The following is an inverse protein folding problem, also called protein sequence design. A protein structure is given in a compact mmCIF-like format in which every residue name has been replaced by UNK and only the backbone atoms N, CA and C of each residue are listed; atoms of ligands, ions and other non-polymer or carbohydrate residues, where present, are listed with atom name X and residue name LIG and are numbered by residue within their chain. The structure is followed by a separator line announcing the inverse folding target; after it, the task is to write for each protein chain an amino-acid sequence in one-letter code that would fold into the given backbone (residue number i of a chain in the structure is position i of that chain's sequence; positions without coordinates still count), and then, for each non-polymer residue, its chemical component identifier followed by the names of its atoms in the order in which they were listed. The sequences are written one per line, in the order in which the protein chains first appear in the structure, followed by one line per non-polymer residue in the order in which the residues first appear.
data_IF_781034637695
#
_entry.id   IF_781034637695
#
_cell.length_a   1.000
_cell.length_b   1.000
_cell.length_c   1.000
_cell.angle_alpha   90.00
_cell.angle_beta   90.00
_cell.angle_gamma   90.00
#
_symmetry.space_group_name_H-M   'P 1'
#
loop_
_entity.id
_entity.type
_entity.pdbx_description
1 polymer ?
#
# COMPACT_ATOMS: atom_id res chain seq x y z
N UNK A 1 -17.91 -2.20 30.02
CA UNK A 1 -18.57 -1.21 29.24
C UNK A 1 -17.58 -1.26 27.76
N UNK A 2 -17.27 -2.33 26.92
CA UNK A 2 -16.62 -1.97 25.44
C UNK A 2 -16.82 -0.55 24.74
N UNK A 3 -16.29 -0.27 24.28
CA UNK A 3 -16.13 0.89 23.12
C UNK A 3 -16.81 0.07 22.00
N UNK A 4 -17.37 0.46 21.20
CA UNK A 4 -17.70 0.41 19.99
C UNK A 4 -17.94 1.29 18.94
N UNK A 5 -17.22 0.78 17.53
CA UNK A 5 -17.30 1.85 16.32
C UNK A 5 -18.29 0.82 15.58
N UNK A 6 -18.97 1.97 14.64
CA UNK A 6 -19.60 1.43 13.06
C UNK A 6 -19.02 1.05 12.31
N UNK A 7 -19.08 -0.18 11.41
CA UNK A 7 -18.19 -0.53 10.45
C UNK A 7 -17.81 0.51 9.77
N UNK A 8 -18.49 1.33 9.13
CA UNK A 8 -18.75 2.82 8.34
C UNK A 8 -17.79 3.64 8.59
N UNK A 9 -17.31 3.83 9.99
CA UNK A 9 -16.86 4.67 10.58
C UNK A 9 -15.10 4.31 9.89
N UNK A 10 -14.89 2.87 10.16
CA UNK A 10 -13.23 2.02 10.20
C UNK A 10 -12.85 1.78 8.34
N UNK A 11 -14.60 1.62 8.12
CA UNK A 11 -14.16 1.66 6.46
C UNK A 11 -14.39 2.88 5.77
N UNK A 12 -14.69 3.64 6.36
CA UNK A 12 -14.49 5.55 5.88
C UNK A 12 -13.08 6.17 5.81
N UNK A 13 -12.33 5.54 7.10
CA UNK A 13 -11.00 5.64 7.05
C UNK A 13 -10.02 4.96 6.13
N UNK A 14 -10.38 3.76 5.97
CA UNK A 14 -9.78 2.70 5.03
C UNK A 14 -10.31 3.48 3.44
N UNK A 15 -11.23 4.02 2.91
CA UNK A 15 -11.63 4.68 1.85
C UNK A 15 -10.66 5.86 1.96
N UNK A 16 -10.63 6.24 2.71
CA UNK A 16 -9.32 7.64 2.00
C UNK A 16 -8.15 6.98 1.23
N UNK A 17 -7.43 5.56 1.40
CA UNK A 17 -6.47 5.03 0.99
C UNK A 17 -7.31 4.63 -0.54
N UNK A 18 -8.05 3.56 -0.28
CA UNK A 18 -8.66 3.20 -1.32
C UNK A 18 -9.11 4.27 -2.40
N UNK A 19 -9.95 5.01 -2.26
CA UNK A 19 -10.58 6.29 -3.13
C UNK A 19 -9.60 6.89 -4.21
N UNK A 20 -7.96 7.11 -2.86
CA UNK A 20 -7.90 8.09 -3.39
C UNK A 20 -5.70 7.98 -4.11
N UNK A 21 -5.90 6.38 -3.80
CA UNK A 21 -4.36 5.64 -3.99
C UNK A 21 -4.70 5.93 -6.05
N UNK A 22 -2.96 6.14 -6.39
CA UNK A 22 -2.83 6.84 -7.55
C UNK A 22 -1.85 5.62 -8.39
N UNK A 23 -0.92 5.07 -7.43
CA UNK A 23 0.45 4.22 -7.96
C UNK A 23 1.00 3.37 -6.62
N UNK A 24 1.41 2.16 -6.90
CA UNK A 24 2.26 1.66 -6.07
C UNK A 24 3.84 2.03 -5.90
N UNK A 25 4.92 2.23 -5.01
CA UNK A 25 5.96 2.55 -5.39
C UNK A 25 7.14 1.49 -4.37
N UNK A 26 7.87 1.02 -5.21
CA UNK A 26 8.86 0.36 -4.14
C UNK A 26 10.00 1.26 -3.96
N UNK A 27 10.75 1.05 -2.74
CA UNK A 27 11.64 2.15 -2.20
C UNK A 27 12.47 1.32 -1.55
N UNK A 28 13.82 1.80 -1.51
CA UNK A 28 15.04 0.98 -0.42
C UNK A 28 15.22 1.42 0.93
N UNK A 29 14.15 2.62 1.22
CA UNK A 29 13.82 3.22 2.31
C UNK A 29 12.45 3.48 3.33
N UNK A 30 12.06 4.09 4.35
CA UNK A 30 10.59 4.25 4.11
C UNK A 30 10.29 5.88 3.99
N UNK A 31 9.77 6.51 2.78
CA UNK A 31 9.74 7.59 2.53
C UNK A 31 9.23 8.54 3.22
N UNK A 32 9.69 9.78 2.90
CA UNK A 32 9.39 10.61 4.54
C UNK A 32 7.66 11.23 3.33
N UNK A 33 7.35 11.75 2.42
CA UNK A 33 6.49 12.08 1.50
C UNK A 33 6.48 11.63 0.33
N UNK A 34 5.52 11.82 -0.53
CA UNK A 34 5.06 11.56 -2.51
C UNK A 34 6.37 11.96 -2.91
N UNK A 35 7.14 13.23 -2.43
CA UNK A 35 7.96 13.66 -3.41
C UNK A 35 9.50 12.26 -3.61
N UNK A 36 9.55 12.25 -2.01
CA UNK A 36 10.68 11.15 -2.04
C UNK A 36 10.32 9.58 -2.39
N UNK A 37 9.20 9.39 -2.15
CA UNK A 37 8.14 7.88 -2.40
C UNK A 37 8.63 7.76 -4.34
N UNK A 38 8.50 8.96 -4.87
CA UNK A 38 8.50 8.68 -6.54
C UNK A 38 9.96 8.95 -7.10
N UNK A 39 10.31 9.65 -6.32
CA UNK A 39 12.36 9.63 -6.56
C UNK A 39 13.09 8.49 -6.13
N UNK A 40 12.82 8.11 -5.31
CA UNK A 40 13.67 6.63 -4.91
C UNK A 40 13.03 5.24 -5.16
N UNK A 41 12.37 5.78 -6.40
CA UNK A 41 11.13 4.14 -6.69
C UNK A 41 12.31 3.78 -7.52
N UNK A 42 12.80 2.37 -7.04
CA UNK A 42 13.02 0.94 -7.78
C UNK A 42 12.26 0.38 -9.20
N UNK A 43 10.88 0.25 -8.60
CA UNK A 43 9.61 0.01 -9.97
C UNK A 43 8.96 0.36 -9.18
N UNK A 44 7.30 1.05 -10.13
CA UNK A 44 6.05 1.20 -9.97
C UNK A 44 5.02 0.87 -11.07
N UNK A 45 3.77 0.93 -10.20
CA UNK A 45 2.24 0.75 -11.15
C UNK A 45 1.64 1.21 -10.41
N UNK A 46 0.75 1.79 -11.73
CA UNK A 46 -0.85 2.76 -11.34
C UNK A 46 -1.79 1.44 -11.05
N UNK A 47 -2.34 2.16 -9.73
CA UNK A 47 -3.51 1.53 -9.12
C UNK A 47 -4.27 2.55 -9.15
N UNK A 48 -5.78 1.84 -9.12
CA UNK A 48 -6.99 2.32 -8.28
C UNK A 48 -8.01 1.59 -7.48
N UNK A 49 -9.10 2.41 -6.89
CA UNK A 49 -9.95 1.98 -5.93
C UNK A 49 -10.70 0.59 -6.75
N UNK A 50 -10.48 -0.09 -7.82
CA UNK A 50 -10.61 -1.22 -8.25
C UNK A 50 -9.66 -3.04 -8.22
N UNK A 51 -8.17 -1.82 -7.40
CA UNK A 51 -7.53 -2.75 -6.91
C UNK A 51 -7.73 -3.29 -5.83
N UNK A 52 -8.35 -2.14 -4.32
CA UNK A 52 -8.67 -2.37 -3.37
C UNK A 52 -10.18 -3.09 -2.93
N UNK A 53 -9.95 -4.26 -1.83
CA UNK A 53 -11.36 -4.35 -1.67
C UNK A 53 -12.00 -4.59 -0.22
N UNK A 54 -12.72 -3.95 0.18
CA UNK A 54 -12.91 -3.87 2.17
C UNK A 54 -14.10 -4.68 2.15
N UNK A 55 -13.51 -5.59 3.53
CA UNK A 55 -13.79 -7.04 3.77
C UNK A 55 -13.80 -6.43 5.78
N UNK A 56 -14.58 -6.88 6.37
CA UNK A 56 -13.96 -7.55 7.91
C UNK A 56 -12.48 -7.64 8.15
N UNK A 57 -11.98 -7.09 9.18
CA UNK A 57 -10.97 -7.48 9.65
C UNK A 57 -10.72 -9.03 10.03
N UNK A 58 -9.38 -9.68 9.68
CA UNK A 58 -9.12 -11.22 10.44
C UNK A 58 -9.32 -10.87 11.42
N UNK A 59 -9.28 -10.53 12.41
CA UNK A 59 -9.92 -10.88 13.82
C UNK A 59 -11.03 -9.97 14.20
N UNK A 60 -11.10 -8.63 14.39
CA UNK A 60 -11.46 -7.42 14.80
C UNK A 60 -11.68 -6.19 13.55
N UNK A 61 -12.56 -5.49 13.45
CA UNK A 61 -12.78 -4.49 13.23
C UNK A 61 -12.68 -4.65 11.63
N UNK A 62 -11.83 -3.89 10.61
CA UNK A 62 -12.27 -3.63 9.29
C UNK A 62 -10.71 -3.42 8.20
N UNK A 63 -10.98 -4.21 6.99
CA UNK A 63 -9.89 -4.36 6.20
C UNK A 63 -10.04 -3.47 4.92
N UNK A 64 -8.89 -3.22 4.10
CA UNK A 64 -9.14 -3.17 2.80
C UNK A 64 -7.63 -4.04 2.22
N UNK A 65 -8.08 -5.01 2.01
CA UNK A 65 -7.15 -5.88 0.75
C UNK A 65 -6.93 -5.32 -0.65
N UNK A 66 -5.49 -4.98 -0.57
CA UNK A 66 -4.92 -5.03 -2.12
C UNK A 66 -4.56 -6.00 -2.88
N UNK A 67 -5.04 -6.04 -4.17
CA UNK A 67 -4.58 -7.22 -5.38
C UNK A 67 -3.46 -7.07 -5.63
N UNK A 68 -2.94 -8.10 -5.93
CA UNK A 68 -1.49 -8.54 -6.59
C UNK A 68 -1.52 -7.55 -7.60
N UNK A 69 -0.26 -7.01 -7.77
CA UNK A 69 0.27 -6.64 -8.66
C UNK A 69 1.04 -6.90 -9.28
N UNK A 70 1.75 -7.69 -10.39
CA UNK A 70 2.41 -8.05 -11.14
C UNK A 70 3.55 -7.82 -12.31
N UNK A 71 4.53 -8.41 -12.39
CA UNK A 71 5.26 -7.97 -14.11
C UNK A 71 5.92 -6.56 -14.02
N UNK A 72 5.28 -6.21 -12.76
CA UNK A 72 6.44 -4.49 -12.66
C UNK A 72 7.63 -4.46 -13.23
N UNK A 73 8.02 -3.36 -14.14
CA UNK A 73 8.87 -3.12 -14.71
C UNK A 73 10.00 -2.98 -13.54
N UNK A 74 11.06 -2.54 -13.26
CA UNK A 74 12.24 -2.77 -12.51
C UNK A 74 12.91 -1.71 -13.47
N UNK A 75 12.89 -0.29 -12.77
CA UNK A 75 13.74 0.94 -13.38
C UNK A 75 14.89 1.07 -12.73
N UNK A 76 14.90 0.74 -11.82
CA UNK A 76 16.79 0.93 -11.09
C UNK A 76 17.01 -0.24 -9.94
N UNK A 77 18.10 -0.45 -9.81
CA UNK A 77 18.87 -1.00 -9.35
C UNK A 77 18.72 -1.19 -7.92
N UNK A 78 18.44 -2.22 -7.00
CA UNK A 78 18.52 -1.71 -5.29
C UNK A 78 17.49 -2.47 -4.79
N UNK A 79 17.85 -2.40 -3.32
CA UNK A 79 17.45 -3.02 -2.58
C UNK A 79 15.93 -3.16 -2.01
N UNK A 80 14.62 -3.33 -2.25
CA UNK A 80 13.46 -2.89 -2.24
C UNK A 80 13.25 -3.43 -0.67
N UNK A 81 12.72 -2.41 0.02
CA UNK A 81 12.45 -2.57 1.41
C UNK A 81 11.04 -2.38 1.92
N UNK A 82 10.28 -1.43 1.22
CA UNK A 82 9.52 -0.77 1.52
C UNK A 82 8.05 -0.45 0.51
N UNK A 83 6.81 -0.68 0.75
CA UNK A 83 6.05 -0.67 -0.48
C UNK A 83 5.15 0.72 -0.25
N UNK A 84 5.15 1.71 -0.51
CA UNK A 84 4.26 3.33 -0.60
C UNK A 84 3.09 3.02 -1.76
N UNK A 85 2.31 3.70 -1.05
CA UNK A 85 1.09 3.85 -1.58
C UNK A 85 1.01 5.59 -1.99
N UNK A 86 0.47 6.18 -2.70
CA UNK A 86 1.04 7.66 -3.28
C UNK A 86 -0.85 7.98 -3.31
N UNK A 87 -0.66 9.21 -3.42
CA UNK A 87 -2.29 9.80 -3.96
C UNK A 87 -1.78 10.32 -5.22
N UNK A 88 -2.25 11.41 -5.74
CA UNK A 88 -2.13 12.93 -6.97
C UNK A 88 -1.64 13.97 -6.20
N UNK A 89 -1.38 13.49 -4.65
CA UNK A 89 -0.48 14.96 -3.89
C UNK A 89 -0.17 14.55 -2.64
N UNK A 90 -0.69 13.01 -2.04
CA UNK A 90 -0.10 12.70 -0.65
C UNK A 90 0.35 11.42 -0.82
N UNK A 91 1.65 11.20 0.58
CA UNK A 91 1.85 9.14 0.74
C UNK A 91 0.36 9.27 1.43
N UNK A 92 -0.15 7.95 1.19
CA UNK A 92 -1.10 7.49 1.66
C UNK A 92 -0.58 6.31 2.94
N UNK A 93 0.02 5.89 2.76
CA UNK A 93 0.58 4.94 3.21
C UNK A 93 1.77 3.92 2.94
N UNK A 94 2.62 3.13 4.08
CA UNK A 94 3.72 2.97 3.89
C UNK A 94 3.46 1.25 4.46
N UNK A 95 3.96 0.20 3.74
CA UNK A 95 4.01 -0.96 4.94
C UNK A 95 5.75 -1.33 4.35
N UNK A 96 6.15 -2.51 5.32
CA UNK A 96 7.43 -3.12 4.81
C UNK A 96 7.24 -4.49 4.12
N UNK A 97 8.38 -4.36 3.17
CA UNK A 97 7.84 -6.01 2.33
C UNK A 97 9.50 -6.49 2.75
N UNK A 98 9.78 -7.85 2.16
CA UNK A 98 10.74 -8.87 2.59
C UNK A 98 11.69 -8.18 1.62
N UNK A 99 13.19 -7.80 2.03
CA UNK A 99 14.11 -7.20 1.62
C UNK A 99 14.78 -7.99 0.43
N UNK A 100 14.68 -7.80 -0.50
CA UNK A 100 14.65 -7.98 -1.69
C UNK A 100 15.52 -7.41 -2.81
N UNK A 101 16.51 -8.36 -3.40
CA UNK A 101 17.18 -7.12 -4.20
C UNK A 101 16.82 -6.94 -5.51
N UNK A 102 16.35 -5.89 -6.05
CA UNK A 102 16.43 -5.96 -7.67
C UNK A 102 16.79 -5.63 -8.80
N UNK A 103 16.83 -5.89 -9.88
CA UNK A 103 18.32 -5.78 -10.78
C UNK A 103 17.22 -4.68 -11.82
N UNK A 104 17.95 -3.33 -12.47
CA UNK A 104 16.71 -2.79 -13.87
C UNK A 104 16.35 -3.67 -14.92
N UNK A 105 16.05 -3.97 -15.57
CA UNK A 105 15.12 -4.29 -16.76
C UNK A 105 15.13 -5.81 -16.12
N UNK A 106 14.42 -6.18 -15.21
CA UNK A 106 13.75 -7.23 -14.75
C UNK A 106 11.94 -7.23 -14.42
N UNK A 107 11.67 -7.77 -13.68
CA UNK A 107 10.13 -7.48 -13.14
C UNK A 107 10.40 -7.91 -11.73
N UNK A 108 9.11 -7.51 -10.87
CA UNK A 108 8.72 -7.65 -9.39
C UNK A 108 6.80 -8.07 -9.58
N UNK A 109 6.82 -8.60 -8.43
CA UNK A 109 5.59 -8.81 -8.16
C UNK A 109 5.55 -7.87 -6.12
N UNK A 110 4.15 -7.22 -6.81
CA UNK A 110 3.62 -7.06 -5.08
C UNK A 110 2.88 -8.16 -5.06
N UNK A 111 2.61 -9.01 -3.86
CA UNK A 111 1.77 -9.77 -3.74
C UNK A 111 0.71 -9.11 -3.10
N UNK A 112 -0.19 -9.41 -3.20
CA UNK A 112 -1.65 -9.08 -2.36
C UNK A 112 -1.27 -8.70 -0.65
N UNK A 113 -1.62 -7.77 -0.11
CA UNK A 113 -1.74 -7.93 1.23
C UNK A 113 -2.94 -6.96 1.96
N UNK A 114 -3.55 -6.84 2.90
CA UNK A 114 -4.33 -5.96 3.28
C UNK A 114 -3.95 -4.91 4.22
N UNK A 115 -4.63 -3.87 4.57
CA UNK A 115 -4.38 -2.71 5.96
C UNK A 115 -5.67 -3.20 6.68
N UNK A 116 -5.13 -3.27 7.84
CA UNK A 116 -6.18 -3.32 8.73
C UNK A 116 -6.12 -2.28 10.03
N UNK A 117 -8.16 -2.01 10.52
CA UNK A 117 -8.07 -0.87 11.54
C UNK A 117 -8.93 -1.45 12.65
N UNK A 118 -8.18 -1.72 13.71
CA UNK A 118 -8.63 -3.04 14.76
C UNK A 118 -10.21 -2.36 15.80
N UNK A 119 -10.81 -2.81 15.95
CA UNK A 119 -11.94 -2.25 16.95
C UNK A 119 -11.51 -1.65 17.81
N UNK A 120 -12.44 -0.49 18.49
CA UNK A 120 -12.00 -0.11 19.49
C UNK A 120 -11.56 -0.42 20.95
N UNK A 121 -11.28 -0.96 21.62
CA UNK A 121 -10.41 -1.12 23.13
C UNK A 121 -11.01 -0.66 24.04
#
# INVERSE_FOLDING_TARGET
MGKKSDDSVLDGALNVINANMAAFHVNTAEPLDRAAAIADSLADVAVDATDGTLANGDTSGRKLTLGQQAAIPIDATGTATHIAIISATLLLYVTTCTSQALTSGGTVTIPAWDIEIADPV
#
